data_IF_999032317093
#
_entry.id   IF_999032317093
#
_cell.length_a   1.000
_cell.length_b   1.000
_cell.length_c   1.000
_cell.angle_alpha   90.00
_cell.angle_beta   90.00
_cell.angle_gamma   90.00
#
_symmetry.space_group_name_H-M   'P 1'
#
loop_
_entity.id
_entity.type
_entity.pdbx_description
1 polymer ?
#
# COMPACT_ATOMS: atom_id res chain seq x y z
N UNK A 1 -4.69 2.92 -0.77
CA UNK A 1 -5.16 2.13 -1.85
C UNK A 1 -4.65 0.95 -2.29
N UNK A 2 -5.21 0.10 -2.72
CA UNK A 2 -4.68 -1.41 -2.73
C UNK A 2 -4.94 -1.94 -4.23
N UNK A 3 -3.80 -2.89 -4.64
CA UNK A 3 -4.26 -3.54 -5.50
C UNK A 3 -4.36 -5.05 -5.19
N UNK A 4 -5.45 -5.52 -5.64
CA UNK A 4 -5.32 -7.36 -5.55
C UNK A 4 -5.25 -7.75 -7.13
N UNK A 5 -3.95 -8.74 -6.86
CA UNK A 5 -3.19 -9.24 -7.99
C UNK A 5 -4.61 -10.57 -8.09
N UNK A 6 -4.63 -11.28 -7.46
CA UNK A 6 -5.34 -12.41 -8.06
C UNK A 6 -7.11 -12.10 -8.62
N UNK A 7 -7.44 -11.05 -8.51
CA UNK A 7 -8.89 -10.43 -8.84
C UNK A 7 -8.58 -8.92 -9.70
N UNK A 8 -7.38 -8.99 -10.74
CA UNK A 8 -6.77 -8.05 -11.23
C UNK A 8 -7.68 -6.33 -11.09
N UNK A 9 -7.41 -6.45 -9.50
CA UNK A 9 -8.61 -4.48 -9.29
C UNK A 9 -7.82 -4.19 -8.43
N UNK A 10 -8.20 -2.99 -8.32
CA UNK A 10 -7.69 -2.09 -7.82
C UNK A 10 -9.03 -0.81 -6.78
N UNK A 11 -8.63 -0.76 -5.69
CA UNK A 11 -9.54 -0.01 -4.76
C UNK A 11 -9.17 0.86 -3.92
N UNK A 12 -9.78 1.71 -3.83
CA UNK A 12 -9.07 3.12 -3.22
C UNK A 12 -10.81 3.43 -2.11
N UNK A 13 -9.71 3.47 -0.66
CA UNK A 13 -10.82 3.79 0.07
C UNK A 13 -10.71 5.04 1.01
N UNK A 14 -11.30 5.86 1.23
CA UNK A 14 -10.99 7.58 1.36
C UNK A 14 -12.51 8.34 1.96
N UNK A 15 -11.95 9.02 2.40
CA UNK A 15 -12.41 10.12 3.80
C UNK A 15 -12.76 11.14 3.27
N UNK A 16 -14.48 11.23 3.08
CA UNK A 16 -15.18 12.31 2.39
C UNK A 16 -16.21 12.12 1.90
N UNK A 17 -17.08 13.22 0.90
CA UNK A 17 -18.56 12.45 0.21
C UNK A 17 -18.24 12.50 -1.53
N UNK A 18 -17.06 11.26 -1.69
CA UNK A 18 -17.35 11.15 -3.19
C UNK A 18 -18.20 10.10 -3.65
N UNK A 19 -19.15 10.25 -4.99
CA UNK A 19 -19.45 9.02 -5.61
C UNK A 19 -19.02 7.69 -5.20
N UNK A 20 -19.49 6.63 -4.90
CA UNK A 20 -18.42 5.33 -5.00
C UNK A 20 -18.24 4.89 -6.46
N UNK A 21 -17.61 4.08 -6.62
CA UNK A 21 -17.51 3.71 -8.34
C UNK A 21 -17.01 1.94 -7.71
N UNK A 22 -16.44 1.45 -9.04
CA UNK A 22 -16.25 0.20 -8.76
C UNK A 22 -14.69 0.12 -8.05
N UNK A 23 -13.70 1.12 -8.35
CA UNK A 23 -12.80 1.45 -7.27
C UNK A 23 -12.62 2.49 -6.86
N UNK A 24 -13.43 3.24 -6.25
CA UNK A 24 -13.37 4.04 -5.02
C UNK A 24 -14.67 4.04 -4.27
N UNK A 25 -14.38 4.17 -3.22
CA UNK A 25 -15.35 4.17 -1.95
C UNK A 25 -15.21 5.29 -0.70
N UNK A 26 -16.17 5.81 -0.08
CA UNK A 26 -15.89 7.23 0.30
C UNK A 26 -16.73 6.74 1.92
N UNK A 27 -15.92 7.27 3.02
CA UNK A 27 -16.04 6.82 4.35
C UNK A 27 -16.30 8.42 4.98
N UNK A 28 -17.36 8.38 5.96
CA UNK A 28 -17.86 9.49 6.62
C UNK A 28 -16.52 9.74 7.76
N UNK A 29 -16.53 8.70 8.25
CA UNK A 29 -15.63 8.61 9.34
C UNK A 29 -14.33 7.52 9.59
N UNK A 30 -13.11 7.59 10.23
CA UNK A 30 -11.84 7.20 9.53
C UNK A 30 -12.56 5.09 10.85
N UNK A 31 -13.33 5.08 11.13
CA UNK A 31 -13.63 3.88 11.89
C UNK A 31 -14.11 3.52 10.89
N UNK A 32 -15.20 3.66 10.17
CA UNK A 32 -15.64 2.88 9.11
C UNK A 32 -15.49 2.79 7.67
N UNK A 33 -13.98 3.62 7.78
CA UNK A 33 -13.29 3.06 6.57
C UNK A 33 -12.34 1.95 7.09
N UNK A 34 -11.61 2.19 7.89
CA UNK A 34 -11.14 1.13 8.40
C UNK A 34 -11.93 -0.41 8.66
N UNK A 35 -13.20 -0.17 8.81
CA UNK A 35 -13.52 -1.78 8.94
C UNK A 35 -13.85 -2.09 7.40
N UNK A 36 -14.17 -1.39 6.38
CA UNK A 36 -14.00 -1.64 5.59
C UNK A 36 -12.88 -2.32 4.97
N UNK A 37 -12.23 -1.63 5.29
CA UNK A 37 -10.78 -2.25 4.64
C UNK A 37 -10.18 -3.49 5.01
N UNK A 38 -10.67 -3.92 6.79
CA UNK A 38 -10.12 -4.97 6.79
C UNK A 38 -10.93 -6.15 6.52
N UNK A 39 -12.63 -5.88 6.16
CA UNK A 39 -13.51 -6.47 5.26
C UNK A 39 -12.98 -6.78 4.00
N UNK A 40 -12.24 -5.66 3.55
CA UNK A 40 -11.71 -6.34 1.71
C UNK A 40 -10.43 -7.16 1.77
N UNK A 41 -9.82 -6.75 3.13
CA UNK A 41 -8.61 -7.69 3.29
C UNK A 41 -8.90 -8.86 3.45
N UNK A 42 -10.02 -9.29 4.64
CA UNK A 42 -10.23 -10.57 5.17
C UNK A 42 -11.11 -11.59 3.81
N UNK A 43 -11.60 -10.65 2.75
CA UNK A 43 -12.27 -10.54 1.37
C UNK A 43 -11.24 -11.44 0.82
N UNK A 44 -10.47 -10.89 0.64
CA UNK A 44 -8.81 -11.39 -0.61
C UNK A 44 -8.02 -12.15 0.06
N UNK A 45 -7.91 -12.33 1.73
CA UNK A 45 -6.79 -13.50 2.27
C UNK A 45 -5.45 -13.47 1.83
N UNK A 46 -4.88 -12.57 1.85
CA UNK A 46 -3.72 -12.36 0.77
C UNK A 46 -2.53 -12.96 1.56
N UNK A 47 -1.53 -13.97 1.50
CA UNK A 47 -0.68 -14.59 1.74
C UNK A 47 0.95 -13.82 1.22
N UNK A 48 0.77 -12.87 0.74
CA UNK A 48 2.08 -11.73 0.28
C UNK A 48 1.17 -10.41 0.35
N UNK A 49 1.82 -9.77 0.90
CA UNK A 49 1.68 -8.01 1.07
C UNK A 49 2.78 -7.50 0.34
N UNK A 50 2.91 -6.79 -0.94
CA UNK A 50 4.09 -6.02 -1.34
C UNK A 50 3.84 -4.43 -1.49
N UNK A 51 4.66 -3.69 -1.67
CA UNK A 51 4.62 -1.77 -1.98
C UNK A 51 5.72 -1.36 -1.77
N UNK A 52 5.42 0.17 -2.07
CA UNK A 52 7.34 0.62 -2.06
C UNK A 52 7.57 1.13 -0.49
N UNK A 53 8.17 0.54 0.37
CA UNK A 53 8.59 0.87 1.71
C UNK A 53 7.57 0.61 2.59
N UNK A 54 7.09 -0.80 2.11
CA UNK A 54 5.42 -0.76 3.51
C UNK A 54 6.36 -1.12 4.61
N UNK A 55 7.94 -1.88 5.00
CA UNK A 55 7.80 -2.46 6.09
C UNK A 55 8.30 -0.70 6.94
N UNK A 56 8.48 0.26 6.02
CA UNK A 56 9.08 1.37 7.16
C UNK A 56 7.59 2.61 7.51
N UNK A 57 6.41 2.56 6.91
CA UNK A 57 5.71 3.39 6.68
C UNK A 57 4.44 3.09 6.38
N UNK A 58 3.85 2.07 5.09
CA UNK A 58 2.59 1.76 5.17
C UNK A 58 2.19 0.37 6.40
N UNK A 59 2.78 -0.71 6.74
CA UNK A 59 2.62 -1.25 7.57
C UNK A 59 2.21 -0.83 9.07
N UNK A 60 3.29 0.11 9.60
CA UNK A 60 3.37 0.52 10.84
C UNK A 60 2.33 1.51 11.06
N UNK A 61 2.54 2.73 9.79
CA UNK A 61 1.01 3.34 10.09
C UNK A 61 -0.53 2.59 10.27
N UNK A 62 -0.84 1.83 9.25
CA UNK A 62 -2.08 1.10 9.15
C UNK A 62 -2.35 0.31 10.51
N UNK A 63 -1.34 -0.59 10.92
CA UNK A 63 -1.05 -1.12 12.44
C UNK A 63 -1.57 -0.39 14.01
N UNK A 64 -0.50 0.75 13.91
CA UNK A 64 -0.80 1.82 14.97
C UNK A 64 -1.85 2.58 15.11
N UNK A 65 -2.44 3.24 13.28
CA UNK A 65 -3.50 4.24 13.28
C UNK A 65 -4.99 2.60 14.12
N UNK A 66 -4.76 1.65 12.63
CA UNK A 66 -6.23 0.88 13.53
C UNK A 66 -6.07 -0.03 15.41
N UNK A 67 -5.14 0.34 15.74
CA UNK A 67 -4.94 -0.09 17.04
C UNK A 67 -5.77 1.09 17.96
N UNK A 68 -5.57 2.50 17.77
CA UNK A 68 -5.51 3.59 18.20
C UNK A 68 -7.01 3.88 18.06
N UNK A 69 -7.11 3.77 16.91
CA UNK A 69 -8.86 4.15 16.07
C UNK A 69 -9.77 2.93 16.93
N UNK A 70 -9.65 1.49 17.03
CA UNK A 70 -10.36 0.62 16.98
C UNK A 70 -9.84 -0.59 18.08
N UNK A 71 -8.76 -0.26 18.32
CA UNK A 71 -7.88 -1.27 19.35
C UNK A 71 -7.25 -2.32 18.79
N UNK A 72 -6.50 -2.88 19.42
CA UNK A 72 -5.15 -4.05 18.98
C UNK A 72 -6.05 -5.63 18.57
N UNK A 73 -6.86 -5.82 18.87
CA UNK A 73 -7.61 -7.36 18.45
C UNK A 73 -7.84 -6.63 17.01
N UNK A 74 -8.10 -5.70 16.68
CA UNK A 74 -9.41 -5.93 14.98
C UNK A 74 -7.41 -5.25 14.37
N UNK A 75 -6.51 -4.40 15.19
CA UNK A 75 -4.91 -4.12 14.13
C UNK A 75 -4.44 -5.72 13.98
N UNK A 76 -4.37 -6.90 14.78
CA UNK A 76 -4.15 -8.05 14.74
C UNK A 76 -4.69 -8.85 13.63
N UNK A 77 -5.76 -8.41 12.71
CA UNK A 77 -6.28 -9.07 11.91
C UNK A 77 -6.09 -9.13 10.62
N UNK A 78 -4.90 -7.90 10.39
CA UNK A 78 -4.03 -8.04 9.46
C UNK A 78 -3.17 -9.90 9.23
N UNK A 79 -3.04 -10.48 10.61
CA UNK A 79 -2.54 -11.87 10.41
C UNK A 79 -4.20 -12.83 10.49
N UNK A 80 -4.04 -13.40 9.52
CA UNK A 80 -5.06 -14.68 9.31
C UNK A 80 -5.05 -15.49 11.15
N UNK A 81 -4.06 -15.47 11.85
CA UNK A 81 -4.10 -16.23 13.01
C UNK A 81 -3.88 -15.08 14.62
N UNK A 82 -4.51 -14.05 13.92
CA UNK A 82 -4.02 -12.92 14.48
C UNK A 82 -3.09 -12.44 15.42
N UNK A 83 -1.92 -12.74 14.99
CA UNK A 83 -0.33 -12.10 15.23
C UNK A 83 0.03 -11.56 14.54
N UNK A 84 0.28 -10.65 15.19
CA UNK A 84 1.38 -8.93 14.44
C UNK A 84 2.34 -9.05 15.95
N UNK A 85 3.74 -8.60 15.16
CA UNK A 85 4.75 -8.05 16.09
C UNK A 85 5.45 -7.53 15.68
N UNK A 86 6.40 -6.86 16.60
CA UNK A 86 7.09 -5.94 16.01
C UNK A 86 8.98 -6.81 16.13
N UNK A 87 9.40 -7.13 14.98
CA UNK A 87 11.05 -7.36 15.55
C UNK A 87 11.73 -6.48 14.91
N UNK A 88 12.38 -6.26 16.38
CA UNK A 88 13.52 -5.23 16.78
C UNK A 88 14.79 -5.77 16.08
N UNK A 89 14.73 -6.74 15.76
CA UNK A 89 16.10 -7.42 15.53
C UNK A 89 16.12 -6.95 13.32
N UNK A 90 15.02 -7.02 12.91
CA UNK A 90 14.64 -6.51 11.62
C UNK A 90 14.13 -5.73 11.46
N UNK A 91 13.68 -4.44 12.22
CA UNK A 91 12.99 -3.31 12.61
C UNK A 91 12.13 -2.88 11.57
N UNK A 92 11.27 -4.23 11.93
CA UNK A 92 9.94 -4.38 10.87
C UNK A 92 8.72 -4.74 11.69
N UNK A 93 7.31 -4.68 11.35
CA UNK A 93 6.77 -5.63 12.03
C UNK A 93 6.26 -6.86 11.10
N UNK A 94 6.01 -8.08 12.13
CA UNK A 94 5.89 -9.12 11.42
C UNK A 94 4.60 -9.22 11.62
N UNK A 95 4.16 -9.61 10.10
CA UNK A 95 2.19 -10.66 10.34
C UNK A 95 2.01 -12.29 10.03
N UNK A 96 2.23 -12.59 11.38
CA UNK A 96 1.94 -14.04 10.85
C UNK A 96 1.24 -14.73 10.04
N UNK A 97 1.67 -15.62 9.52
CA UNK A 97 0.61 -16.07 7.74
C UNK A 97 0.59 -15.69 6.68
N UNK A 98 1.29 -13.96 6.94
CA UNK A 98 1.84 -12.94 5.55
C UNK A 98 2.89 -12.79 5.28
N UNK A 99 3.50 -13.47 4.17
CA UNK A 99 4.83 -12.38 3.62
C UNK A 99 4.70 -11.07 3.52
N UNK A 100 5.38 -10.67 3.90
CA UNK A 100 5.62 -8.91 3.59
C UNK A 100 7.21 -8.99 2.58
N UNK A 101 6.92 -8.60 1.71
CA UNK A 101 7.95 -8.13 1.01
C UNK A 101 8.17 -7.32 0.05
N UNK A 102 8.76 -6.06 0.65
CA UNK A 102 8.74 -4.39 0.60
C UNK A 102 9.74 -4.93 -0.96
N UNK A 103 8.66 -4.01 -2.10
CA UNK A 103 9.30 -3.72 -2.83
C UNK A 103 10.67 -2.79 -3.21
N UNK A 104 10.72 -2.08 -2.41
CA UNK A 104 11.87 -1.01 -2.39
C UNK A 104 12.94 -2.24 -1.90
N UNK A 105 12.62 -3.20 -0.92
CA UNK A 105 14.29 -3.97 -0.54
C UNK A 105 14.12 -4.93 -1.76
N UNK A 106 12.95 -5.21 -2.35
CA UNK A 106 13.13 -6.48 -3.64
C UNK A 106 14.04 -5.65 -4.78
N UNK A 107 13.89 -4.19 -5.18
CA UNK A 107 14.46 -3.66 -6.25
C UNK A 107 16.06 -3.50 -6.01
N UNK A 108 16.67 -3.11 -4.55
CA UNK A 108 17.75 -2.99 -4.11
C UNK A 108 18.68 -4.52 -4.40
N UNK A 109 17.97 -5.49 -3.52
CA UNK A 109 18.63 -6.73 -3.83
C UNK A 109 18.49 -7.50 -5.09
N UNK A 110 17.91 -7.13 -5.66
CA UNK A 110 18.00 -7.76 -7.51
C UNK A 110 18.25 -6.66 -8.43
N UNK A 111 18.77 -5.52 -8.29
CA UNK A 111 19.37 -4.62 -9.50
C UNK A 111 20.67 -4.94 -8.64
N UNK A 112 21.39 -4.58 -10.19
CA UNK A 112 23.20 -4.26 -10.16
C UNK A 112 23.48 -3.19 -9.79
N UNK A 113 22.69 -2.02 -10.63
CA UNK A 113 23.29 -1.03 -10.50
C UNK A 113 22.35 -0.01 -9.73
N UNK A 114 23.36 0.67 -8.72
CA UNK A 114 23.16 1.23 -8.00
C UNK A 114 22.21 2.63 -8.34
N UNK A 115 21.08 3.24 -7.79
CA UNK A 115 20.49 4.73 -8.43
C UNK A 115 20.99 5.85 -7.76
N UNK A 116 20.94 7.20 -7.96
CA UNK A 116 20.56 8.27 -7.60
C UNK A 116 19.70 8.49 -6.73
N UNK A 117 18.46 7.30 -6.84
CA UNK A 117 17.45 8.00 -6.00
C UNK A 117 16.65 6.60 -6.02
N UNK A 118 15.89 6.50 -4.81
CA UNK A 118 15.12 5.07 -4.53
C UNK A 118 13.44 5.78 -4.35
N UNK A 119 12.95 6.73 -4.97
CA UNK A 119 12.16 7.51 -4.61
C UNK A 119 11.13 6.65 -5.34
N UNK A 120 9.78 6.00 -5.31
CA UNK A 120 9.22 5.19 -5.83
C UNK A 120 8.72 6.33 -7.57
N UNK A 121 8.77 7.52 -7.28
CA UNK A 121 8.40 8.61 -8.48
C UNK A 121 9.85 8.46 -9.34
N UNK A 122 10.65 8.26 -8.87
CA UNK A 122 12.03 8.25 -9.86
C UNK A 122 12.26 6.72 -10.72
N UNK A 123 11.85 5.48 -9.74
CA UNK A 123 11.79 4.44 -9.79
C UNK A 123 11.15 4.02 -10.87
N UNK A 124 10.00 4.74 -11.27
CA UNK A 124 8.45 4.51 -11.67
C UNK A 124 8.87 4.75 -12.99
N UNK A 125 9.35 6.15 -13.10
CA UNK A 125 9.78 6.75 -14.15
C UNK A 125 10.94 5.49 -15.21
N UNK A 126 12.20 5.61 -14.16
CA UNK A 126 13.17 5.22 -15.27
C UNK A 126 12.88 3.66 -15.37
N UNK A 127 11.98 2.76 -15.05
CA UNK A 127 11.99 1.55 -15.16
C UNK A 127 10.53 1.48 -16.16
N UNK A 128 9.35 2.34 -15.67
CA UNK A 128 8.03 1.79 -16.98
C UNK A 128 7.41 2.97 -17.04
N UNK A 129 8.57 4.38 -16.95
CA UNK A 129 8.15 5.50 -17.60
C UNK A 129 6.60 5.99 -17.33
N UNK A 130 6.62 5.84 -15.71
CA UNK A 130 5.19 6.29 -14.61
C UNK A 130 5.95 6.73 -13.80
N UNK A 131 5.91 8.32 -13.63
CA UNK A 131 6.56 9.18 -12.39
C UNK A 131 5.46 9.92 -11.71
N UNK A 132 5.82 10.78 -11.51
CA UNK A 132 4.96 11.84 -9.80
C UNK A 132 3.73 12.32 -10.67
N UNK A 133 2.80 12.49 -9.87
CA UNK A 133 1.98 13.42 -10.80
C UNK A 133 2.28 14.36 -9.59
N UNK A 134 1.62 15.87 -10.29
CA UNK A 134 2.51 17.07 -10.26
C UNK A 134 0.92 17.98 -9.82
N UNK A 135 1.16 18.82 -8.69
CA UNK A 135 0.26 19.40 -7.99
C UNK A 135 0.60 20.62 -7.54
N UNK A 136 -0.08 22.07 -7.43
CA UNK A 136 0.77 23.04 -6.69
C UNK A 136 0.22 22.86 -5.38
N UNK A 137 0.70 23.18 -4.88
CA UNK A 137 0.94 23.29 -2.73
C UNK A 137 0.83 21.49 -2.24
N UNK A 138 0.42 21.95 -1.03
CA UNK A 138 0.34 20.40 -0.06
C UNK A 138 -0.85 19.49 -0.60
N UNK A 139 -0.39 18.14 -0.39
CA UNK A 139 -1.57 16.62 -0.72
C UNK A 139 -2.48 17.53 0.13
N UNK A 140 -2.90 18.14 1.55
CA UNK A 140 -3.70 18.73 1.78
C UNK A 140 -4.60 19.51 1.41
N UNK A 141 -4.09 20.37 0.60
CA UNK A 141 -4.53 21.24 -0.48
C UNK A 141 -5.00 20.52 -1.67
N UNK A 142 -4.30 19.54 -2.32
CA UNK A 142 -4.85 18.58 -3.23
C UNK A 142 -6.28 18.08 -2.92
N UNK A 143 -6.11 17.43 -1.90
CA UNK A 143 -7.24 17.10 -1.05
C UNK A 143 -8.66 18.05 -0.80
N UNK A 144 -8.41 19.06 -0.31
CA UNK A 144 -9.55 19.90 -0.47
C UNK A 144 -10.33 20.94 -1.43
N UNK A 145 -8.99 20.72 -2.55
CA UNK A 145 -9.59 21.53 -3.83
C UNK A 145 -9.78 20.71 -4.81
N UNK A 146 -8.98 19.33 -5.26
CA UNK A 146 -9.36 18.76 -6.28
C UNK A 146 -9.40 16.79 -5.58
N UNK A 147 -10.36 16.91 -4.79
CA UNK A 147 -10.33 15.22 -4.63
C UNK A 147 -10.08 14.14 -5.81
N UNK A 148 -10.75 14.18 -6.71
CA UNK A 148 -10.54 13.59 -8.20
C UNK A 148 -8.89 13.34 -8.34
N UNK A 149 -7.96 14.51 -7.98
CA UNK A 149 -6.72 14.24 -8.40
C UNK A 149 -5.97 13.52 -7.57
N UNK A 150 -6.55 13.66 -5.98
CA UNK A 150 -6.42 13.25 -4.82
C UNK A 150 -6.07 11.74 -5.07
N UNK A 151 -7.50 11.04 -5.57
CA UNK A 151 -7.09 9.45 -5.23
C UNK A 151 -6.83 9.63 -6.95
N UNK A 152 -6.47 9.69 -8.04
CA UNK A 152 -5.52 9.61 -8.50
C UNK A 152 -3.72 9.72 -8.66
N UNK A 153 -3.59 10.45 -7.34
CA UNK A 153 -2.37 10.72 -6.69
C UNK A 153 -2.20 9.28 -5.93
N UNK A 154 -3.20 8.86 -5.42
CA UNK A 154 -3.09 7.81 -3.94
C UNK A 154 -3.21 6.57 -5.28
N UNK A 155 -3.89 6.40 -6.35
CA UNK A 155 -3.85 5.18 -6.96
C UNK A 155 -2.81 4.97 -7.49
N UNK A 156 -2.14 6.28 -8.15
CA UNK A 156 -0.66 6.38 -8.88
C UNK A 156 0.75 5.22 -8.11
N UNK A 157 0.89 5.02 -7.30
CA UNK A 157 1.82 4.66 -6.24
C UNK A 157 1.58 3.34 -6.19
N UNK A 158 0.85 3.03 -6.52
CA UNK A 158 0.20 1.45 -6.37
C UNK A 158 0.18 0.73 -7.58
N UNK A 159 -0.02 1.27 -8.53
CA UNK A 159 -0.08 1.31 -10.37
C UNK A 159 1.16 1.35 -10.84
N UNK A 160 1.67 1.84 -10.38
CA UNK A 160 3.51 2.13 -10.43
C UNK A 160 3.98 0.37 -9.85
N UNK A 161 4.04 0.11 -8.49
CA UNK A 161 4.76 -1.12 -8.00
C UNK A 161 3.67 -2.27 -9.21
N UNK A 162 2.83 -2.24 -9.32
CA UNK A 162 1.93 -3.22 -9.65
C UNK A 162 2.63 -3.08 -11.54
N UNK A 163 3.31 -2.26 -12.04
CA UNK A 163 3.83 -2.49 -13.18
C UNK A 163 5.28 -2.62 -13.05
N UNK A 164 6.13 -1.95 -12.25
CA UNK A 164 7.36 -2.53 -12.03
C UNK A 164 6.91 -4.40 -11.70
N UNK A 165 6.33 -4.62 -10.80
CA UNK A 165 6.32 -6.15 -10.78
C UNK A 165 5.93 -6.80 -12.09
N UNK A 166 5.27 -6.22 -12.93
CA UNK A 166 4.37 -7.02 -14.52
C UNK A 166 5.91 -6.88 -15.17
N UNK A 167 7.01 -6.09 -14.85
CA UNK A 167 8.17 -5.64 -15.68
C UNK A 167 9.17 -6.74 -15.44
N UNK A 168 9.43 -6.52 -13.56
CA UNK A 168 10.69 -7.12 -13.40
C UNK A 168 10.62 -8.31 -12.90
N UNK A 169 9.12 -8.93 -12.37
CA UNK A 169 8.88 -10.20 -11.90
C UNK A 169 9.29 -10.69 -10.16
N UNK A 170 9.90 -9.28 -9.28
CA UNK A 170 10.80 -9.53 -7.77
C UNK A 170 10.11 -10.18 -6.72
N UNK A 171 8.50 -10.26 -7.33
CA UNK A 171 7.76 -11.37 -5.81
C UNK A 171 8.22 -12.68 -6.60
N UNK A 172 7.83 -12.66 -8.01
CA UNK A 172 8.25 -14.22 -8.15
C UNK A 172 9.91 -14.70 -8.28
N UNK A 173 10.73 -14.12 -8.34
CA UNK A 173 12.19 -14.77 -8.04
C UNK A 173 12.40 -14.74 -6.29
N UNK A 174 11.26 -13.56 -5.99
CA UNK A 174 11.44 -13.49 -4.09
C UNK A 174 10.74 -14.76 -3.47
N UNK A 175 10.24 -15.63 -4.50
CA UNK A 175 9.24 -16.47 -3.79
C UNK A 175 10.14 -17.81 -4.22
N UNK A 176 10.47 -17.55 -5.03
CA UNK A 176 11.52 -19.33 -5.48
C UNK A 176 12.74 -19.56 -5.19
#
# INVERSE_FOLDING_TARGET
ALYDKTADSYHCFILGNVPNTDIVESFKSEEELLQRFYQKYLEINPTILSGWNIDGFDIPYLYNRTDRVMGRQMANCLSPIGEVYYSEHKQRYKIAGVSCLDYLALYKKFTYTQQSSYRLDFIGQLEVGLGKIEFDGTLQDLYETDIDKYIEYNLNDVIIVKKLDDKLKFIELARG
#
